data_IF_830193768254
#
_entry.id   IF_830193768254
#
_cell.length_a   1.000
_cell.length_b   1.000
_cell.length_c   1.000
_cell.angle_alpha   90.00
_cell.angle_beta   90.00
_cell.angle_gamma   90.00
#
_symmetry.space_group_name_H-M   'P 1'
#
loop_
_entity.id
_entity.type
_entity.pdbx_description
1 polymer ?
#
# COMPACT_ATOMS: atom_id res chain seq x y z
N UNK A 1 12.63 -17.86 2.77
CA UNK A 1 12.18 -16.47 2.10
C UNK A 1 12.51 -15.39 2.96
N UNK A 2 13.30 -14.38 1.94
CA UNK A 2 13.71 -12.90 2.75
C UNK A 2 12.41 -12.42 3.14
N UNK A 3 11.48 -12.17 2.56
CA UNK A 3 10.43 -11.46 2.54
C UNK A 3 9.94 -11.68 3.43
N UNK A 4 9.45 -12.85 4.20
CA UNK A 4 9.06 -13.81 5.25
C UNK A 4 9.86 -13.62 6.19
N UNK A 5 11.03 -13.39 6.54
CA UNK A 5 11.80 -13.43 7.84
C UNK A 5 12.29 -12.20 7.70
N UNK A 6 11.84 -10.76 7.24
CA UNK A 6 12.00 -9.98 7.91
C UNK A 6 10.38 -9.56 8.44
N UNK A 7 9.12 -9.95 7.75
CA UNK A 7 8.24 -9.84 8.41
C UNK A 7 7.71 -10.86 9.83
N UNK A 8 8.46 -11.85 9.74
CA UNK A 8 8.56 -12.81 10.79
C UNK A 8 9.29 -11.97 12.07
N UNK A 9 10.27 -11.14 12.19
CA UNK A 9 11.25 -10.20 12.60
C UNK A 9 10.39 -9.78 13.36
N UNK A 10 9.83 -8.54 12.94
CA UNK A 10 9.49 -7.96 13.27
C UNK A 10 8.23 -8.10 13.96
N UNK A 11 7.38 -9.37 13.42
CA UNK A 11 6.24 -9.66 13.98
C UNK A 11 5.91 -10.32 15.21
N UNK A 12 7.67 -10.84 15.77
CA UNK A 12 8.13 -10.96 17.10
C UNK A 12 8.69 -10.13 18.16
N UNK A 13 8.82 -8.98 17.05
CA UNK A 13 9.74 -7.74 18.44
C UNK A 13 8.94 -7.43 19.03
N UNK A 14 9.38 -6.21 19.76
CA UNK A 14 8.68 -5.42 20.74
C UNK A 14 8.19 -4.48 19.77
N UNK A 15 8.68 -4.34 18.49
CA UNK A 15 7.80 -2.82 17.61
C UNK A 15 6.50 -3.34 16.91
N UNK A 16 5.73 -4.91 17.32
CA UNK A 16 4.67 -4.95 16.38
C UNK A 16 3.67 -4.37 16.45
N UNK A 17 3.15 -3.86 17.84
CA UNK A 17 1.89 -3.09 18.00
C UNK A 17 2.16 -1.44 17.89
N UNK A 18 3.49 -1.43 16.88
CA UNK A 18 3.21 0.12 16.50
C UNK A 18 3.61 -0.05 14.98
N UNK A 19 3.86 -1.04 14.27
CA UNK A 19 4.09 -1.46 13.15
C UNK A 19 3.01 -1.56 12.14
N UNK A 20 3.46 -0.85 10.66
CA UNK A 20 2.86 -1.57 9.76
C UNK A 20 3.50 -1.49 8.59
N UNK A 21 3.28 -2.52 7.98
CA UNK A 21 4.35 -3.09 6.79
C UNK A 21 3.81 -2.88 5.71
N UNK A 22 4.50 -2.48 4.45
CA UNK A 22 3.25 -2.24 3.82
C UNK A 22 4.24 -3.02 2.77
N UNK A 23 3.76 -3.97 2.19
CA UNK A 23 4.63 -4.61 0.52
C UNK A 23 4.05 -4.56 -0.55
N UNK A 24 4.53 -3.80 -1.62
CA UNK A 24 4.54 -3.35 -2.84
C UNK A 24 5.50 -3.56 -3.91
N UNK A 25 4.95 -4.31 -4.80
CA UNK A 25 6.30 -4.28 -5.77
C UNK A 25 6.06 -3.22 -6.96
N UNK A 26 7.23 -2.42 -7.19
CA UNK A 26 7.82 -1.71 -8.01
C UNK A 26 7.29 -1.22 -9.06
N UNK A 27 7.08 -2.70 -10.01
CA UNK A 27 6.84 -2.58 -11.14
C UNK A 27 6.61 -3.45 -11.55
N UNK A 28 5.70 -4.10 -12.38
CA UNK A 28 5.11 -5.26 -13.11
C UNK A 28 6.02 -6.38 -13.52
N UNK A 29 7.40 -6.16 -13.57
CA UNK A 29 8.21 -7.08 -13.96
C UNK A 29 8.63 -7.75 -15.36
N UNK A 30 7.10 -7.20 -15.93
CA UNK A 30 7.10 -7.40 -17.75
C UNK A 30 6.08 -8.46 -17.81
N UNK A 31 5.27 -8.66 -16.18
CA UNK A 31 4.14 -9.60 -16.29
C UNK A 31 2.94 -9.03 -17.25
N UNK A 32 2.21 -10.03 -18.06
CA UNK A 32 0.80 -9.72 -18.18
C UNK A 32 -0.49 -9.70 -17.27
N UNK A 33 -1.46 -8.71 -17.37
CA UNK A 33 -2.55 -8.32 -16.61
C UNK A 33 -3.31 -8.07 -18.07
N UNK A 34 -4.73 -9.07 -17.54
CA UNK A 34 -5.58 -8.53 -18.07
C UNK A 34 -6.96 -7.54 -18.11
N UNK A 35 -6.31 -6.83 -16.93
CA UNK A 35 -7.06 -5.80 -16.55
C UNK A 35 -6.34 -4.57 -17.05
N UNK A 36 -6.83 -3.27 -18.24
CA UNK A 36 -6.13 -2.49 -18.57
C UNK A 36 -5.70 -1.33 -17.29
N UNK A 37 -4.86 -0.76 -17.11
CA UNK A 37 -4.08 0.47 -16.59
C UNK A 37 -5.34 1.36 -16.37
N UNK A 38 -5.68 1.96 -15.56
CA UNK A 38 -6.34 3.25 -14.81
C UNK A 38 -6.08 4.51 -15.46
N UNK A 39 -6.29 5.33 -15.92
CA UNK A 39 -6.22 6.91 -16.48
C UNK A 39 -5.99 7.53 -15.47
N UNK A 40 -5.78 8.14 -14.61
CA UNK A 40 -5.90 9.37 -13.45
C UNK A 40 -5.12 10.23 -13.45
N UNK A 41 -3.80 10.33 -14.85
CA UNK A 41 -3.70 12.03 -15.38
C UNK A 41 -3.35 11.62 -16.80
N UNK A 42 -2.51 12.69 -17.29
CA UNK A 42 -1.75 12.28 -18.85
C UNK A 42 -1.15 11.42 -19.24
N UNK A 43 -0.11 10.82 -18.07
CA UNK A 43 0.55 9.67 -18.61
C UNK A 43 0.17 8.72 -17.82
N UNK A 44 -1.32 8.32 -16.81
CA UNK A 44 -1.85 7.33 -16.79
C UNK A 44 -1.06 6.29 -15.33
N UNK A 45 -1.55 5.67 -15.42
CA UNK A 45 -1.55 4.53 -14.06
C UNK A 45 -0.99 3.51 -15.20
N UNK A 46 0.00 2.17 -14.10
CA UNK A 46 0.41 1.28 -14.75
C UNK A 46 -0.02 -0.30 -14.17
N UNK A 47 0.00 -0.91 -15.30
CA UNK A 47 -0.49 -2.87 -14.79
C UNK A 47 -0.30 -2.22 -12.76
N UNK A 48 -1.46 -3.19 -12.79
CA UNK A 48 -1.45 -3.97 -11.40
C UNK A 48 -0.79 -4.52 -10.98
N UNK A 49 -0.33 -4.21 -9.28
CA UNK A 49 1.38 -5.05 -8.99
C UNK A 49 0.36 -5.55 -7.44
N UNK A 50 0.84 -6.27 -6.87
CA UNK A 50 0.57 -7.32 -5.67
C UNK A 50 0.95 -6.35 -4.51
N UNK A 51 -0.06 -5.58 -3.64
CA UNK A 51 -0.08 -5.10 -2.09
C UNK A 51 -0.67 -5.58 -1.11
N UNK A 52 1.03 -5.20 -0.36
CA UNK A 52 -0.08 -6.43 1.29
C UNK A 52 0.09 -5.64 2.31
N UNK A 53 -0.72 -5.83 3.22
CA UNK A 53 -0.62 -4.90 4.47
C UNK A 53 -0.79 -5.94 5.51
N UNK A 54 0.73 -5.69 6.60
CA UNK A 54 0.22 -6.39 7.28
C UNK A 54 0.69 -5.79 8.94
N UNK A 55 0.01 -5.55 9.98
CA UNK A 55 -0.04 -5.03 11.00
C UNK A 55 -1.02 -5.86 12.15
N UNK A 56 -0.56 -5.79 13.18
CA UNK A 56 -1.48 -5.74 14.52
C UNK A 56 -3.09 -5.21 14.24
N UNK A 57 -3.10 -4.06 13.35
CA UNK A 57 -4.31 -3.45 13.40
C UNK A 57 -4.98 -3.44 11.64
N UNK A 58 -4.12 -4.54 11.00
CA UNK A 58 -5.01 -4.57 9.96
C UNK A 58 -6.03 -5.42 9.70
N UNK A 59 -6.93 -5.34 8.74
CA UNK A 59 -7.78 -6.29 9.26
C UNK A 59 -7.40 -7.94 8.28
N UNK A 60 -7.64 -8.66 9.38
CA UNK A 60 -7.36 -10.06 8.95
C UNK A 60 -7.69 -10.88 7.64
N UNK A 61 -7.42 -11.92 6.80
CA UNK A 61 -8.30 -12.26 5.35
C UNK A 61 -9.09 -11.40 4.75
N UNK A 62 -8.45 -10.07 4.88
CA UNK A 62 -9.46 -8.97 4.35
C UNK A 62 -9.05 -8.91 2.79
N UNK A 63 -9.62 -8.63 1.72
CA UNK A 63 -9.39 -8.21 0.68
C UNK A 63 -10.01 -7.07 -0.26
N UNK A 64 -9.17 -6.14 -0.16
CA UNK A 64 -9.90 -4.84 -0.93
C UNK A 64 -9.92 -4.62 -2.00
N UNK A 65 -11.29 -4.20 -2.70
CA UNK A 65 -11.60 -4.06 -3.79
C UNK A 65 -11.88 -2.32 -4.13
N UNK A 66 -10.70 -1.44 -3.33
CA UNK A 66 -10.39 -0.14 -3.07
C UNK A 66 -9.25 0.05 -4.28
N UNK A 67 -9.50 0.76 -5.23
CA UNK A 67 -8.00 1.01 -6.12
C UNK A 67 -7.16 1.70 -5.18
N UNK A 68 -5.96 1.38 -5.69
CA UNK A 68 -4.89 1.75 -5.10
C UNK A 68 -3.96 2.31 -5.47
N UNK A 69 -2.99 3.55 -5.69
CA UNK A 69 -1.76 3.49 -6.16
C UNK A 69 -0.46 3.82 -5.57
N UNK A 70 0.78 3.54 -6.13
CA UNK A 70 1.93 3.71 -4.91
C UNK A 70 2.14 5.09 -4.07
N UNK A 71 1.16 6.11 -4.73
CA UNK A 71 0.84 7.26 -3.93
C UNK A 71 0.07 6.77 -2.45
N UNK A 72 -0.62 6.03 -2.80
CA UNK A 72 -1.64 5.47 -1.45
C UNK A 72 -0.79 5.38 -0.22
N UNK A 73 0.40 4.82 -0.25
CA UNK A 73 1.22 4.70 0.95
C UNK A 73 2.19 5.99 1.47
N UNK A 74 2.11 6.89 0.67
CA UNK A 74 2.42 8.12 1.07
C UNK A 74 1.46 9.20 1.08
N UNK A 75 0.23 9.01 0.97
CA UNK A 75 -0.90 9.24 1.61
C UNK A 75 -1.44 8.87 2.95
N UNK A 76 -1.24 7.43 3.38
CA UNK A 76 -1.47 7.15 4.18
C UNK A 76 -0.35 7.53 5.65
N UNK A 77 0.93 7.97 5.31
CA UNK A 77 2.13 8.66 6.00
C UNK A 77 1.46 10.05 6.37
N UNK A 78 0.84 10.51 5.24
CA UNK A 78 1.00 12.18 5.37
C UNK A 78 -0.64 12.19 5.97
N UNK A 79 -1.45 11.34 6.10
CA UNK A 79 -2.66 11.72 6.96
C UNK A 79 -2.39 11.25 8.35
N UNK A 80 -1.93 9.97 8.73
CA UNK A 80 -1.03 9.58 10.10
C UNK A 80 -0.34 10.85 11.08
N UNK A 81 0.46 11.20 10.39
CA UNK A 81 0.85 12.61 10.64
C UNK A 81 1.17 13.73 10.80
N UNK A 82 -0.56 14.32 9.81
CA UNK A 82 -1.03 15.16 9.24
C UNK A 82 0.22 16.17 8.97
N UNK A 83 0.99 15.51 7.39
CA UNK A 83 2.08 15.97 6.76
C UNK A 83 0.87 16.86 5.98
N UNK A 84 1.72 17.95 5.24
CA UNK A 84 1.37 18.52 3.72
C UNK A 84 1.16 17.64 2.89
N UNK A 85 0.40 17.99 1.36
CA UNK A 85 0.53 16.90 0.44
C UNK A 85 2.19 17.80 -0.27
N UNK A 86 2.48 16.37 -1.33
CA UNK A 86 3.68 16.44 -2.11
C UNK A 86 3.40 17.03 -3.42
N UNK A 87 2.35 16.13 -3.48
CA UNK A 87 2.21 16.44 -5.51
C UNK A 87 0.79 16.04 -5.48
N UNK A 88 0.41 16.27 -6.78
CA UNK A 88 -1.50 15.92 -7.16
C UNK A 88 -1.48 14.35 -7.03
N UNK A 89 -0.33 13.93 -7.11
CA UNK A 89 -0.40 11.65 -6.86
C UNK A 89 -1.15 11.82 -5.50
N UNK A 90 -0.59 12.15 -4.52
CA UNK A 90 -0.46 11.85 -3.33
C UNK A 90 -2.03 12.25 -2.84
N UNK A 91 -2.17 14.13 -3.49
CA UNK A 91 -3.43 14.54 -3.09
C UNK A 91 -4.58 13.73 -3.44
N UNK A 92 -4.84 12.83 -4.87
CA UNK A 92 -5.88 11.99 -5.11
C UNK A 92 -5.71 10.74 -4.86
N UNK A 93 -4.61 10.13 -4.36
CA UNK A 93 -4.45 8.88 -3.73
C UNK A 93 -5.29 8.89 -2.61
N UNK A 94 -5.94 7.66 -2.54
CA UNK A 94 -7.16 6.83 -1.55
C UNK A 94 -5.62 6.30 -0.28
N UNK A 95 -6.10 6.64 0.75
CA UNK A 95 -5.60 5.62 2.00
C UNK A 95 -5.97 4.91 2.64
N UNK A 96 -5.39 3.84 2.41
CA UNK A 96 -6.02 2.56 3.11
C UNK A 96 -6.30 2.53 4.86
N UNK A 97 -6.14 3.66 5.30
CA UNK A 97 -6.40 3.74 6.38
C UNK A 97 -8.14 3.26 6.60
N UNK A 98 -9.04 3.73 6.88
CA UNK A 98 -10.43 3.86 7.02
C UNK A 98 -11.07 1.99 5.65
N UNK A 99 -10.06 2.00 5.12
CA UNK A 99 -10.62 0.31 4.53
C UNK A 99 -9.59 -0.64 5.04
N UNK A 100 -8.45 -0.89 4.62
CA UNK A 100 -8.20 -2.10 5.53
C UNK A 100 -7.27 -2.11 6.93
N UNK A 101 -7.37 -1.15 7.54
CA UNK A 101 -7.56 -0.78 9.37
C UNK A 101 -8.78 -1.07 9.64
N UNK A 102 -8.47 -1.57 11.58
CA UNK A 102 -9.44 -1.81 12.07
C UNK A 102 -9.28 -0.07 13.16
#
# INVERSE_FOLDING_TARGET
MWVASIVNAIGQSQYWNNTAIFIIWDDPGGWYDSEPPAYADYDGLGIRVPFLIVSAYAKQGYVSHVHYEHASILRFVEDLFALPRLAASDKRAKSPEKDAFN
#
